data_IF_836657373586
#
_entry.id   IF_836657373586
#
_cell.length_a   1.000
_cell.length_b   1.000
_cell.length_c   1.000
_cell.angle_alpha   90.00
_cell.angle_beta   90.00
_cell.angle_gamma   90.00
#
_symmetry.space_group_name_H-M   'P 1'
#
loop_
_entity.id
_entity.type
_entity.pdbx_description
1 polymer ?
#
# COMPACT_ATOMS: atom_id res chain seq x y z
N UNK A 1 32.54 5.23 -2.54
CA UNK A 1 31.92 4.03 -3.02
C UNK A 1 31.07 4.14 -1.38
N UNK A 2 29.76 4.21 -1.29
CA UNK A 2 28.83 3.92 -0.79
C UNK A 2 27.29 2.87 -0.85
N UNK A 3 26.39 2.81 0.57
CA UNK A 3 25.59 2.14 -0.48
C UNK A 3 24.53 1.79 1.40
N UNK A 4 23.76 2.08 1.14
CA UNK A 4 22.47 1.59 2.50
C UNK A 4 21.57 1.00 1.84
N UNK A 5 21.02 0.22 3.14
CA UNK A 5 20.06 -1.16 3.06
C UNK A 5 19.26 -0.75 4.70
N UNK A 6 18.14 -0.44 4.02
CA UNK A 6 16.99 -0.42 5.23
C UNK A 6 15.78 -1.24 4.70
N UNK A 7 15.38 -1.70 6.38
CA UNK A 7 14.49 -2.83 6.32
C UNK A 7 13.72 -1.85 7.02
N UNK A 8 12.04 -1.74 6.68
CA UNK A 8 10.80 -1.02 7.54
C UNK A 8 9.83 -2.14 7.19
N UNK A 9 8.77 -2.42 8.78
CA UNK A 9 7.96 -3.10 8.77
C UNK A 9 7.29 -2.19 9.30
N UNK A 10 5.59 -1.67 9.14
CA UNK A 10 4.86 -1.18 9.46
C UNK A 10 3.33 -2.02 9.36
N UNK A 11 2.72 -2.00 10.69
CA UNK A 11 1.04 -2.87 10.89
C UNK A 11 0.66 -1.55 11.21
N UNK A 12 -0.65 -1.43 11.12
CA UNK A 12 -1.72 -0.25 11.24
C UNK A 12 -2.91 -1.23 11.15
N UNK A 13 -3.75 -0.77 12.45
CA UNK A 13 -5.35 -0.90 12.53
C UNK A 13 -6.12 0.25 11.53
N UNK A 14 -6.58 0.38 10.95
CA UNK A 14 -6.96 1.63 10.23
C UNK A 14 -8.57 1.40 10.57
N UNK A 15 -9.15 2.99 10.57
CA UNK A 15 -10.52 3.30 10.65
C UNK A 15 -11.28 2.52 9.55
N UNK A 16 -12.30 1.93 9.21
CA UNK A 16 -13.03 1.94 8.33
C UNK A 16 -13.11 2.80 7.36
N UNK A 17 -12.82 3.12 5.97
CA UNK A 17 -13.34 3.95 5.08
C UNK A 17 -15.01 4.21 5.39
N UNK A 18 -15.50 5.62 5.60
CA UNK A 18 -16.77 5.78 6.04
C UNK A 18 -17.79 5.76 4.55
N UNK A 19 -18.46 4.58 5.05
CA UNK A 19 -20.17 4.51 4.32
C UNK A 19 -21.15 5.77 4.54
N UNK A 20 -21.69 5.83 4.08
CA UNK A 20 -23.25 6.46 4.46
C UNK A 20 -24.19 5.90 6.00
N UNK A 21 -23.78 4.01 6.19
CA UNK A 21 -24.05 3.40 7.13
C UNK A 21 -23.39 2.87 8.19
N UNK A 22 -21.98 2.72 7.73
CA UNK A 22 -21.19 2.81 8.44
C UNK A 22 -20.38 3.52 8.91
N UNK A 23 -20.04 4.72 8.81
CA UNK A 23 -18.96 5.38 8.65
C UNK A 23 -19.39 6.08 10.31
N UNK A 24 -18.21 6.04 11.47
CA UNK A 24 -17.76 6.40 12.30
C UNK A 24 -18.56 7.45 12.94
N UNK A 25 -17.94 8.48 12.42
CA UNK A 25 -18.27 9.96 12.57
C UNK A 25 -19.65 10.38 12.16
N UNK A 26 -19.96 9.63 10.89
CA UNK A 26 -21.47 10.12 10.62
C UNK A 26 -22.36 9.18 11.08
N UNK A 27 -22.50 8.01 11.55
CA UNK A 27 -23.01 7.51 12.76
C UNK A 27 -22.97 8.01 13.82
N UNK A 28 -21.60 8.52 14.72
CA UNK A 28 -21.87 9.28 15.54
C UNK A 28 -22.85 10.61 15.80
N UNK A 29 -22.74 11.26 14.79
CA UNK A 29 -23.58 12.86 14.66
C UNK A 29 -24.97 12.61 14.43
N UNK A 30 -25.33 11.26 14.05
CA UNK A 30 -26.77 11.12 13.38
C UNK A 30 -27.25 9.82 14.96
N UNK A 31 -26.40 9.73 16.31
CA UNK A 31 -27.37 9.15 17.27
C UNK A 31 -27.94 10.39 17.87
N UNK A 32 -28.40 9.55 18.70
CA UNK A 32 -29.51 10.76 19.36
C UNK A 32 -28.75 10.57 21.15
N UNK A 33 -29.20 11.50 21.38
CA UNK A 33 -28.04 12.02 23.11
C UNK A 33 -28.47 11.51 24.16
N UNK A 34 -29.29 10.40 24.21
CA UNK A 34 -29.86 10.01 25.72
C UNK A 34 -29.89 8.55 25.06
N UNK A 35 -29.03 8.36 23.50
CA UNK A 35 -28.61 6.64 23.73
C UNK A 35 -27.47 5.73 24.16
N UNK A 36 -27.43 4.77 24.69
CA UNK A 36 -25.71 4.34 25.60
C UNK A 36 -25.70 3.85 24.25
N UNK A 37 -24.75 4.20 23.13
CA UNK A 37 -24.36 3.78 22.31
C UNK A 37 -22.79 2.84 22.91
N UNK A 38 -22.38 2.34 24.18
CA UNK A 38 -21.33 1.45 24.69
C UNK A 38 -22.16 0.10 24.35
N UNK A 39 -23.64 -0.17 24.51
CA UNK A 39 -23.97 -1.39 24.73
C UNK A 39 -24.42 -1.67 23.15
N UNK A 40 -23.17 -1.70 22.31
CA UNK A 40 -23.00 -2.25 20.45
C UNK A 40 -23.91 -3.19 19.80
N UNK A 41 -23.34 -3.96 20.87
CA UNK A 41 -24.37 -5.80 19.99
C UNK A 41 -25.55 -6.45 21.34
N UNK A 42 -26.65 -7.04 20.85
CA UNK A 42 -27.34 -7.54 21.14
C UNK A 42 -26.75 -8.84 21.81
N UNK A 43 -27.87 -9.80 22.34
CA UNK A 43 -27.75 -10.87 23.11
C UNK A 43 -27.66 -12.28 22.03
N UNK A 44 -27.68 -11.48 20.47
CA UNK A 44 -27.42 -12.81 19.48
C UNK A 44 -25.75 -11.70 18.79
N UNK A 45 -25.24 -11.31 19.50
CA UNK A 45 -24.01 -10.27 18.76
C UNK A 45 -24.55 -9.94 17.71
N UNK A 46 -25.58 -9.04 16.87
CA UNK A 46 -25.82 -8.15 16.18
C UNK A 46 -25.34 -6.96 16.51
N UNK A 47 -25.24 -6.08 15.29
CA UNK A 47 -25.50 -4.88 15.55
C UNK A 47 -26.52 -3.97 16.39
N UNK A 48 -26.24 -3.51 17.40
CA UNK A 48 -27.43 -2.65 18.23
C UNK A 48 -27.21 -1.01 17.84
N UNK A 49 -28.13 -0.51 17.40
CA UNK A 49 -27.83 0.73 17.86
C UNK A 49 -29.21 1.16 17.43
N UNK A 50 -29.67 2.64 17.62
CA UNK A 50 -31.34 3.60 17.68
C UNK A 50 -31.70 3.10 16.71
N UNK A 51 -31.00 3.52 15.59
CA UNK A 51 -31.81 3.18 13.66
C UNK A 51 -30.76 1.37 13.45
N UNK A 52 -31.47 1.05 12.97
CA UNK A 52 -31.38 -0.34 13.37
C UNK A 52 -30.89 -0.25 11.06
N UNK A 53 -30.86 0.83 10.60
CA UNK A 53 -29.98 0.88 9.08
C UNK A 53 -28.95 1.65 9.75
N UNK A 54 -27.99 2.05 10.33
CA UNK A 54 -26.72 2.43 10.40
C UNK A 54 -26.06 1.51 11.91
N UNK A 55 -24.94 1.32 11.54
CA UNK A 55 -23.88 0.94 12.17
C UNK A 55 -23.68 1.45 13.03
N UNK A 56 -23.58 1.25 14.76
CA UNK A 56 -23.31 1.94 16.20
C UNK A 56 -21.67 2.09 15.59
N UNK A 57 -21.29 3.41 15.97
CA UNK A 57 -19.80 3.83 16.04
C UNK A 57 -18.72 2.65 16.68
N UNK A 58 -18.86 2.13 18.03
CA UNK A 58 -18.25 0.93 18.69
C UNK A 58 -18.76 0.00 17.57
N UNK A 59 -19.85 -0.57 17.06
CA UNK A 59 -19.63 -1.79 16.42
C UNK A 59 -18.63 -1.49 15.28
N UNK A 60 -18.77 -0.81 14.57
CA UNK A 60 -17.81 -0.33 13.68
C UNK A 60 -16.73 -0.29 13.91
N UNK A 61 -16.03 0.05 14.65
CA UNK A 61 -14.38 -0.23 15.41
C UNK A 61 -13.91 -1.64 15.68
N UNK A 62 -15.48 -1.80 16.56
CA UNK A 62 -14.34 -3.25 17.05
C UNK A 62 -15.06 -4.35 16.39
N UNK A 63 -15.76 -4.28 15.46
CA UNK A 63 -16.21 -5.45 15.10
C UNK A 63 -15.74 -5.84 12.95
N UNK A 64 -15.49 -4.23 12.69
CA UNK A 64 -15.26 -4.09 10.97
C UNK A 64 -13.99 -3.08 10.93
N UNK A 65 -12.48 -4.49 11.74
CA UNK A 65 -11.30 -3.63 11.69
C UNK A 65 -10.92 -3.48 10.35
N UNK A 66 -9.77 -2.74 9.77
CA UNK A 66 -9.50 -2.46 8.57
C UNK A 66 -7.54 -2.56 8.98
N UNK A 67 -6.89 -3.79 8.61
CA UNK A 67 -6.12 -3.99 8.89
C UNK A 67 -4.59 -3.87 7.77
N UNK A 68 -3.53 -3.33 7.73
CA UNK A 68 -2.54 -3.45 6.71
C UNK A 68 -1.21 -3.52 7.30
N UNK A 69 -0.18 -4.32 7.06
CA UNK A 69 1.02 -4.68 7.08
C UNK A 69 2.04 -5.07 6.31
N UNK A 70 2.77 -3.45 6.14
CA UNK A 70 3.77 -3.38 5.46
C UNK A 70 5.05 -3.82 4.97
N UNK A 71 5.75 -4.28 4.34
CA UNK A 71 7.16 -5.07 4.39
C UNK A 71 8.14 -3.66 3.47
N UNK A 72 8.81 -3.33 3.77
CA UNK A 72 9.50 -2.13 2.92
C UNK A 72 10.92 -2.55 2.83
N UNK A 73 11.86 -2.75 1.73
CA UNK A 73 13.11 -3.02 1.95
C UNK A 73 13.19 -1.64 0.64
N UNK A 74 14.22 -1.13 1.70
CA UNK A 74 14.98 0.37 0.35
C UNK A 74 16.84 -0.15 0.52
N UNK A 75 17.32 -0.33 -0.88
CA UNK A 75 18.18 -0.47 -0.76
C UNK A 75 18.77 0.70 -1.75
N UNK A 76 20.63 1.21 -1.59
CA UNK A 76 21.11 2.30 -2.40
C UNK A 76 22.62 1.79 -2.46
N UNK A 77 23.28 1.86 -3.52
CA UNK A 77 24.54 1.48 -3.89
C UNK A 77 25.23 2.93 -4.35
N UNK A 78 26.59 3.24 -4.17
CA UNK A 78 27.27 4.16 -5.00
C UNK A 78 28.58 4.06 -5.43
N UNK A 79 29.26 4.14 -6.49
CA UNK A 79 30.75 3.70 -6.98
C UNK A 79 30.81 4.91 -7.77
N UNK A 80 32.04 5.21 -7.29
CA UNK A 80 32.89 6.16 -8.17
C UNK A 80 34.48 5.33 -8.62
N UNK A 81 35.03 5.84 -9.71
CA UNK A 81 36.17 5.24 -10.45
C UNK A 81 36.39 6.41 -10.92
N UNK A 82 37.39 6.80 -11.07
CA UNK A 82 38.93 7.99 -11.75
C UNK A 82 39.70 7.53 -12.36
N UNK A 83 39.71 6.82 -13.31
CA UNK A 83 40.78 5.93 -14.44
C UNK A 83 42.09 7.12 -14.39
N UNK A 84 41.40 8.18 -15.16
CA UNK A 84 42.24 9.43 -15.32
C UNK A 84 41.90 10.61 -14.60
N UNK A 85 42.85 11.41 -15.00
CA UNK A 85 42.66 12.84 -14.63
C UNK A 85 41.47 14.10 -15.26
N UNK A 86 41.34 13.31 -16.62
CA UNK A 86 40.07 13.86 -17.06
C UNK A 86 38.80 12.81 -17.20
N UNK A 87 38.77 11.92 -16.57
CA UNK A 87 37.88 11.31 -16.41
C UNK A 87 36.90 10.69 -15.57
N UNK A 88 35.63 10.53 -14.95
CA UNK A 88 35.51 10.16 -13.99
C UNK A 88 34.31 9.27 -14.26
N UNK A 89 34.11 8.26 -13.94
CA UNK A 89 32.85 7.30 -13.93
C UNK A 89 32.19 7.59 -12.63
N UNK A 90 31.12 7.06 -12.48
CA UNK A 90 29.97 6.67 -11.22
C UNK A 90 29.02 5.86 -11.84
N UNK A 91 28.81 5.02 -11.18
CA UNK A 91 27.60 3.62 -11.06
C UNK A 91 26.42 4.53 -9.69
N UNK A 92 25.27 4.82 -9.96
CA UNK A 92 24.70 3.97 -8.87
C UNK A 92 23.52 3.65 -8.98
N UNK A 93 23.12 2.68 -8.32
CA UNK A 93 22.12 1.57 -8.18
C UNK A 93 20.72 1.38 -6.91
N UNK A 94 19.79 1.20 -7.06
CA UNK A 94 18.86 1.18 -5.96
C UNK A 94 17.69 0.16 -6.40
N UNK A 95 17.03 -0.39 -5.23
CA UNK A 95 15.99 -1.31 -4.80
C UNK A 95 15.07 -0.47 -4.01
N UNK A 96 13.64 -0.25 -4.72
CA UNK A 96 12.43 -0.07 -3.63
C UNK A 96 11.75 -1.03 -3.66
N UNK A 97 11.36 -1.89 -3.04
CA UNK A 97 10.30 -2.97 -3.14
C UNK A 97 10.05 -2.98 -1.57
N UNK A 98 7.99 -3.09 -1.92
CA UNK A 98 7.36 -3.63 -0.68
C UNK A 98 6.22 -4.87 -0.91
N UNK A 99 5.65 -5.25 0.17
CA UNK A 99 4.24 -5.86 -0.23
C UNK A 99 3.75 -5.64 0.81
N UNK A 100 2.67 -4.97 0.56
CA UNK A 100 1.22 -4.45 1.39
C UNK A 100 0.22 -5.28 1.59
N UNK A 101 0.02 -6.17 2.46
CA UNK A 101 -0.99 -6.98 3.23
C UNK A 101 -2.43 -6.40 3.53
N UNK A 102 -3.77 -5.95 3.43
CA UNK A 102 -4.39 -5.64 3.83
C UNK A 102 -5.31 -6.37 4.11
N UNK A 103 -6.38 -6.14 4.89
CA UNK A 103 -7.36 -7.05 5.19
C UNK A 103 -8.44 -6.01 5.58
N UNK A 104 -9.93 -5.98 4.95
CA UNK A 104 -10.72 -5.09 5.84
C UNK A 104 -12.13 -6.57 5.66
N UNK A 105 -12.66 -6.30 7.11
CA UNK A 105 -13.89 -7.48 7.91
C UNK A 105 -14.89 -6.23 7.47
N UNK A 106 -16.68 -6.90 7.24
CA UNK A 106 -17.51 -6.50 7.57
C UNK A 106 -17.92 -7.44 8.63
N UNK A 107 -18.49 -7.31 9.61
CA UNK A 107 -18.88 -8.39 10.39
C UNK A 107 -20.28 -7.92 9.99
N UNK A 108 -20.73 -9.86 10.53
CA UNK A 108 -22.59 -10.03 10.47
C UNK A 108 -23.34 -9.29 10.85
N UNK A 109 -24.19 -8.69 10.58
CA UNK A 109 -25.16 -7.56 11.05
C UNK A 109 -24.74 -6.28 10.44
N UNK A 110 -23.15 -6.27 9.69
CA UNK A 110 -22.79 -4.79 9.78
C UNK A 110 -23.88 -4.21 8.55
N UNK A 111 -24.13 -2.73 8.30
CA UNK A 111 -24.80 -2.51 7.21
C UNK A 111 -23.84 -1.89 6.73
N UNK A 112 -22.90 -1.78 6.85
CA UNK A 112 -21.70 -1.84 6.05
C UNK A 112 -21.39 -2.11 4.31
N UNK A 113 -20.94 -1.13 3.81
CA UNK A 113 -21.20 -0.95 1.60
C UNK A 113 -22.84 -1.79 1.80
N UNK A 114 -24.04 -1.31 2.52
CA UNK A 114 -25.32 -1.76 1.93
C UNK A 114 -25.08 -3.80 1.73
N UNK A 115 -24.64 -4.18 2.58
CA UNK A 115 -23.98 -5.66 2.44
C UNK A 115 -25.80 -6.39 3.14
N UNK A 116 -26.45 -5.15 3.83
CA UNK A 116 -27.61 -6.01 4.75
C UNK A 116 -27.63 -7.10 5.72
N UNK A 117 -25.68 -6.64 6.30
CA UNK A 117 -26.13 -7.83 7.40
C UNK A 117 -25.28 -9.15 6.98
N UNK A 118 -25.00 -9.61 6.25
CA UNK A 118 -24.71 -10.71 5.05
C UNK A 118 -23.13 -10.75 5.91
N UNK A 119 -22.05 -10.30 6.57
CA UNK A 119 -20.84 -9.98 6.56
C UNK A 119 -20.01 -9.99 5.26
N UNK A 120 -18.43 -9.66 5.22
CA UNK A 120 -18.25 -9.62 4.18
C UNK A 120 -16.22 -9.93 4.68
N UNK A 121 -15.61 -10.52 3.86
CA UNK A 121 -14.29 -10.33 4.06
C UNK A 121 -13.12 -9.54 2.76
N UNK A 122 -12.57 -8.83 3.04
CA UNK A 122 -11.69 -8.05 1.60
C UNK A 122 -10.42 -8.40 1.97
N UNK A 123 -9.67 -9.41 1.14
CA UNK A 123 -8.32 -8.94 1.15
C UNK A 123 -7.30 -8.22 -0.03
N UNK A 124 -6.30 -7.62 0.22
CA UNK A 124 -5.70 -6.77 -0.71
C UNK A 124 -3.89 -7.04 -0.75
N UNK A 125 -3.56 -7.92 -1.71
CA UNK A 125 -1.87 -7.91 -1.53
C UNK A 125 -1.33 -7.30 -2.70
N UNK A 126 -1.16 -6.21 -2.54
CA UNK A 126 0.08 -5.27 -3.33
C UNK A 126 1.59 -5.38 -3.27
N UNK A 127 2.10 -6.31 -4.63
CA UNK A 127 3.52 -5.88 -3.83
C UNK A 127 4.02 -5.27 -5.34
N UNK A 128 4.90 -4.37 -5.40
CA UNK A 128 6.30 -3.62 -5.76
C UNK A 128 7.36 -3.86 -5.96
N UNK A 129 7.98 -3.78 -6.92
CA UNK A 129 9.47 -4.15 -6.75
C UNK A 129 9.75 -2.46 -8.08
N UNK A 130 11.06 -2.11 -7.65
CA UNK A 130 11.22 -1.14 -8.52
C UNK A 130 13.13 -1.23 -8.16
N UNK A 131 13.00 -0.86 -9.43
CA UNK A 131 14.64 -0.87 -9.64
C UNK A 131 15.21 -0.10 -10.69
N UNK A 132 16.57 0.72 -10.07
CA UNK A 132 16.93 2.10 -11.04
C UNK A 132 18.97 1.38 -10.96
N UNK A 133 19.13 2.27 -12.16
CA UNK A 133 20.51 1.82 -12.01
C UNK A 133 21.24 3.01 -12.93
N UNK A 134 22.09 4.25 -12.66
CA UNK A 134 22.29 4.97 -13.55
C UNK A 134 24.00 4.76 -13.66
N UNK A 135 24.33 4.83 -14.56
CA UNK A 135 25.81 4.88 -15.37
C UNK A 135 26.21 6.08 -15.90
N UNK A 136 27.28 7.17 -15.45
CA UNK A 136 27.36 8.63 -15.94
C UNK A 136 29.05 8.81 -15.72
N UNK A 137 29.16 9.23 -16.98
CA UNK A 137 30.49 9.66 -17.09
C UNK A 137 30.93 11.31 -17.29
N UNK A 138 31.67 11.55 -16.74
CA UNK A 138 31.94 12.60 -16.76
C UNK A 138 33.34 12.96 -17.10
N UNK A 139 33.39 14.16 -17.79
CA UNK A 139 35.14 14.38 -18.42
C UNK A 139 35.35 15.65 -19.10
N UNK A 140 37.04 15.59 -18.45
CA UNK A 140 36.81 16.82 -19.44
C UNK A 140 37.97 16.50 -20.58
N UNK A 141 37.88 17.93 -21.74
CA UNK A 141 38.93 17.13 -22.94
C UNK A 141 40.08 17.54 -22.61
N UNK A 142 41.21 17.27 -22.93
CA UNK A 142 42.24 17.23 -22.35
C UNK A 142 43.26 17.97 -23.47
N UNK A 143 42.53 19.33 -24.06
CA UNK A 143 42.93 20.62 -24.81
C UNK A 143 44.39 20.83 -24.33
N UNK A 144 45.63 21.39 -25.24
CA UNK A 144 46.51 22.29 -24.60
C UNK A 144 46.02 23.75 -25.10
N UNK A 145 44.65 24.28 -24.67
CA UNK A 145 44.38 25.57 -24.68
C UNK A 145 44.32 26.08 -23.27
N UNK A 146 44.57 27.11 -22.74
CA UNK A 146 44.17 27.69 -21.56
C UNK A 146 43.34 28.75 -21.65
N UNK A 147 43.12 28.80 -22.51
CA UNK A 147 41.71 29.40 -22.68
C UNK A 147 40.23 29.06 -23.44
N UNK A 148 40.11 27.64 -23.44
CA UNK A 148 39.16 27.01 -23.33
C UNK A 148 39.05 25.25 -23.56
N UNK A 149 38.10 25.08 -22.05
CA UNK A 149 37.78 24.02 -21.14
C UNK A 149 36.25 23.29 -21.97
N UNK A 150 36.38 22.25 -22.21
CA UNK A 150 35.25 21.35 -22.72
C UNK A 150 34.98 20.15 -21.53
N UNK A 151 33.67 20.50 -20.70
CA UNK A 151 33.27 19.75 -19.86
C UNK A 151 32.24 18.55 -20.50
N UNK A 152 32.13 17.03 -20.39
CA UNK A 152 31.37 16.81 -20.73
C UNK A 152 30.35 15.75 -19.68
N UNK A 153 29.67 15.39 -20.59
CA UNK A 153 28.62 14.47 -19.40
C UNK A 153 27.94 13.14 -20.13
N UNK A 154 28.06 12.61 -20.24
CA UNK A 154 26.64 11.36 -20.82
C UNK A 154 26.96 10.14 -19.76
N UNK A 155 25.60 9.84 -20.10
CA UNK A 155 24.96 9.17 -19.01
C UNK A 155 23.87 7.81 -19.72
N UNK A 156 23.45 6.62 -18.88
CA UNK A 156 22.53 6.09 -19.09
C UNK A 156 21.71 5.85 -17.71
N UNK A 157 20.47 5.81 -17.93
CA UNK A 157 19.87 5.42 -16.87
C UNK A 157 18.35 4.16 -17.50
N UNK A 158 18.60 3.32 -16.28
CA UNK A 158 17.57 2.18 -16.81
C UNK A 158 16.70 2.39 -15.30
N UNK A 159 15.38 2.12 -15.63
CA UNK A 159 14.31 1.94 -14.45
C UNK A 159 13.19 0.89 -14.81
N UNK A 160 13.03 0.00 -14.08
CA UNK A 160 12.29 -1.14 -14.18
C UNK A 160 11.41 -0.85 -12.61
N UNK A 161 10.22 -1.25 -12.66
CA UNK A 161 9.18 -1.26 -12.37
C UNK A 161 8.00 -2.18 -12.22
N UNK A 162 7.84 -2.94 -11.25
CA UNK A 162 7.05 -4.11 -11.45
C UNK A 162 5.86 -4.35 -10.10
N UNK A 163 4.51 -4.22 -10.73
CA UNK A 163 3.23 -3.77 -9.33
C UNK A 163 2.26 -5.32 -9.82
N UNK A 164 2.40 -5.92 -8.94
CA UNK A 164 1.66 -7.24 -8.68
C UNK A 164 0.70 -6.52 -7.49
N UNK A 165 -1.18 -6.54 -8.08
CA UNK A 165 -1.88 -6.29 -7.02
C UNK A 165 -3.08 -7.92 -7.14
N UNK A 166 -3.15 -8.38 -5.93
CA UNK A 166 -4.17 -9.54 -5.61
C UNK A 166 -5.49 -9.30 -5.20
N UNK A 167 -6.50 -8.68 -5.64
CA UNK A 167 -7.57 -8.59 -4.63
C UNK A 167 -8.28 -9.98 -4.28
N UNK A 168 -8.55 -9.98 -3.56
CA UNK A 168 -10.12 -11.17 -3.52
C UNK A 168 -11.04 -10.73 -1.67
N UNK A 169 -11.97 -10.96 -2.09
CA UNK A 169 -13.45 -10.90 -1.83
C UNK A 169 -14.24 -11.86 -1.35
N UNK A 170 -14.71 -12.37 -0.19
CA UNK A 170 -16.12 -13.18 -0.07
C UNK A 170 -17.20 -12.02 0.83
N UNK A 171 -18.33 -12.65 0.77
CA UNK A 171 -19.38 -12.23 0.94
C UNK A 171 -20.30 -13.24 1.33
N UNK A 172 -21.67 -12.99 2.17
CA UNK A 172 -22.55 -13.60 2.75
C UNK A 172 -21.98 -15.09 3.30
N UNK A 173 -20.92 -14.56 4.75
CA UNK A 173 -20.46 -15.40 5.88
C UNK A 173 -21.26 -16.29 6.26
N UNK A 174 -20.95 -17.93 6.14
CA UNK A 174 -21.79 -18.48 6.70
C UNK A 174 -21.74 -18.99 8.19
N UNK A 175 -21.05 -18.44 8.66
CA UNK A 175 -20.43 -18.72 10.16
C UNK A 175 -19.95 -17.17 10.83
N UNK A 176 -20.62 -16.55 11.94
CA UNK A 176 -20.00 -15.38 12.63
C UNK A 176 -18.73 -15.47 13.18
N UNK A 177 -17.92 -14.06 13.09
CA UNK A 177 -17.11 -14.49 13.49
C UNK A 177 -15.62 -15.58 12.86
N UNK A 178 -15.72 -16.04 11.55
CA UNK A 178 -15.03 -16.89 11.00
C UNK A 178 -14.72 -15.68 9.57
N UNK A 179 -13.32 -15.05 9.33
CA UNK A 179 -13.58 -14.21 8.39
C UNK A 179 -12.44 -14.72 7.57
N UNK A 180 -12.61 -15.59 6.48
CA UNK A 180 -12.02 -16.26 5.74
C UNK A 180 -12.83 -16.19 4.24
N UNK A 181 -12.16 -16.60 3.27
CA UNK A 181 -12.91 -16.92 2.04
C UNK A 181 -13.78 -18.32 2.19
N UNK A 182 -12.86 -19.22 2.87
CA UNK A 182 -13.66 -20.22 2.69
C UNK A 182 -15.12 -20.25 3.52
N UNK A 183 -15.41 -19.38 3.69
CA UNK A 183 -16.77 -19.33 4.97
C UNK A 183 -17.24 -18.34 4.39
N UNK A 184 -17.16 -17.91 3.08
CA UNK A 184 -18.32 -16.92 2.05
C UNK A 184 -18.67 -17.72 1.03
N UNK A 185 -20.40 -17.37 0.75
CA UNK A 185 -20.85 -18.39 -0.34
C UNK A 185 -20.57 -17.25 -1.65
N UNK A 186 -20.60 -16.31 -1.84
CA UNK A 186 -20.32 -15.51 -2.85
C UNK A 186 -18.72 -15.00 -2.99
N UNK A 187 -17.62 -15.48 -3.73
CA UNK A 187 -16.70 -15.37 -4.16
C UNK A 187 -16.60 -14.07 -4.99
N UNK A 188 -15.45 -13.36 -5.21
CA UNK A 188 -14.68 -12.10 -6.02
C UNK A 188 -13.17 -12.18 -5.64
N UNK A 189 -12.43 -12.42 -7.23
CA UNK A 189 -10.96 -12.03 -7.41
C UNK A 189 -10.83 -11.25 -8.66
N UNK A 190 -9.55 -10.73 -8.34
CA UNK A 190 -9.01 -9.85 -9.60
C UNK A 190 -7.14 -9.98 -9.47
N UNK A 191 -7.09 -10.29 -10.60
CA UNK A 191 -5.27 -9.71 -10.26
C UNK A 191 -4.91 -8.90 -11.47
N UNK A 192 -3.90 -7.69 -11.05
CA UNK A 192 -3.44 -6.89 -11.96
C UNK A 192 -1.88 -7.11 -11.85
N UNK A 193 -1.14 -7.10 -13.31
CA UNK A 193 -0.20 -6.88 -13.31
C UNK A 193 0.71 -5.86 -14.15
N UNK A 194 1.63 -5.22 -13.24
CA UNK A 194 1.61 -3.95 -14.31
C UNK A 194 3.34 -4.26 -14.42
N UNK A 195 3.85 -4.03 -15.98
CA UNK A 195 5.41 -4.20 -15.83
C UNK A 195 6.24 -2.92 -16.50
N UNK A 196 6.56 -2.24 -16.28
CA UNK A 196 7.47 -0.65 -16.85
C UNK A 196 9.00 -0.74 -16.82
N UNK A 197 9.35 -0.85 -17.97
CA UNK A 197 10.45 -0.36 -17.94
C UNK A 197 10.85 0.98 -18.84
N UNK A 198 11.48 1.77 -18.33
CA UNK A 198 12.39 2.85 -19.18
C UNK A 198 13.71 2.93 -19.20
N UNK A 199 14.17 3.32 -20.38
CA UNK A 199 15.71 3.60 -20.56
C UNK A 199 15.80 5.23 -21.34
N UNK A 200 16.84 5.65 -20.86
CA UNK A 200 17.16 6.89 -21.49
C UNK A 200 18.28 7.12 -21.44
N UNK A 201 19.19 7.70 -22.43
CA UNK A 201 20.53 8.10 -22.88
C UNK A 201 20.19 9.49 -22.65
N UNK A 202 21.55 10.40 -21.93
CA UNK A 202 21.41 11.55 -21.86
C UNK A 202 23.17 12.26 -22.12
N UNK A 203 23.47 13.60 -22.40
CA UNK A 203 24.61 13.88 -23.15
C UNK A 203 24.92 15.59 -23.03
#
# INVERSE_FOLDING_TARGET
TGGSLQYTRTTSTLAQNGSNVSGVMLSLLRSVGNYDLTNYIDGEGNNKNYFASYDNPYFTVNENPATSDVNRVLGNMFLSYTPADWLSLSVKGGVDAYSDYRQQIFAVSSNGDNLGGIGEVAFNNTNNKEFYADFIANGLVPLKSEWLKINYTAGLNLRSSHNTDVFSRGKNLAVRGVYNLSNATELYASNTETNVMSRAIFG
#
